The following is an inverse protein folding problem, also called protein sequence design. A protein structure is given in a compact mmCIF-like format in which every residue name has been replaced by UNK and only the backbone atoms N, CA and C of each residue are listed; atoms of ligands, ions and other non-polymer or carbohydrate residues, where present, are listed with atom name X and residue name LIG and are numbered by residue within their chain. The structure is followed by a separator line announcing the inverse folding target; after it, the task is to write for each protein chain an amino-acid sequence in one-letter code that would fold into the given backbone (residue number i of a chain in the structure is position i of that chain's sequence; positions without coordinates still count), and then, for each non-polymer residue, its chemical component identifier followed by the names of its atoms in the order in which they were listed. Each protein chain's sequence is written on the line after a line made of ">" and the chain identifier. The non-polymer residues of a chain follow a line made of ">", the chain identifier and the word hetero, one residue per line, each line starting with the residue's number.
data_IF_324509778715
#
_entry.id   IF_324509778715
#
_cell.length_a   1.000
_cell.length_b   1.000
_cell.length_c   1.000
_cell.angle_alpha   90.00
_cell.angle_beta   90.00
_cell.angle_gamma   90.00
#
_symmetry.space_group_name_H-M   'P 1'
#
loop_
_entity.id
_entity.type
_entity.pdbx_description
1 polymer ?
#
# COMPACT_ATOMS: atom_id res chain seq x y z
N UNK A 1 4.88 7.91 2.14
CA UNK A 1 4.94 7.29 0.61
C UNK A 1 3.17 7.42 0.52
N UNK A 2 2.56 7.80 -0.38
CA UNK A 2 0.60 8.00 -0.74
C UNK A 2 0.73 6.86 -1.10
N UNK A 3 -0.91 6.10 -0.62
CA UNK A 3 -1.43 5.01 -1.22
C UNK A 3 -2.04 5.39 -2.31
N UNK A 4 -1.66 5.16 -3.71
CA UNK A 4 -2.39 5.47 -5.05
C UNK A 4 -3.60 4.69 -4.68
N UNK A 5 -4.14 3.82 -4.10
CA UNK A 5 -5.53 2.59 -4.27
C UNK A 5 -6.52 3.48 -3.40
N UNK A 6 -5.86 4.15 -2.29
CA UNK A 6 -6.49 4.91 -1.45
C UNK A 6 -6.78 6.28 -2.01
N UNK A 7 -6.32 7.00 -2.44
CA UNK A 7 -6.21 8.05 -3.35
C UNK A 7 -7.34 7.40 -4.03
N UNK A 8 -7.18 6.62 -4.89
CA UNK A 8 -8.77 6.35 -6.01
C UNK A 8 -9.50 5.85 -5.67
N UNK A 9 -9.77 5.55 -4.54
CA UNK A 9 -10.70 5.26 -3.97
C UNK A 9 -11.47 6.34 -3.27
N UNK A 10 -10.64 7.64 -2.74
CA UNK A 10 -10.98 8.83 -2.25
C UNK A 10 -11.99 9.54 -3.34
N UNK A 11 -11.13 10.09 -4.26
CA UNK A 11 -11.28 10.30 -5.37
C UNK A 11 -12.84 10.03 -6.41
N UNK A 12 -13.13 8.36 -6.38
CA UNK A 12 -14.36 7.85 -6.46
C UNK A 12 -15.03 8.32 -5.70
N UNK A 13 -14.95 8.15 -4.37
CA UNK A 13 -16.11 8.50 -3.75
C UNK A 13 -16.40 10.17 -3.11
N UNK A 14 -15.79 11.06 -3.55
CA UNK A 14 -15.98 12.63 -3.57
C UNK A 14 -16.28 13.14 -4.86
N UNK A 15 -15.94 12.11 -6.29
CA UNK A 15 -16.71 12.76 -7.24
C UNK A 15 -18.04 11.80 -7.32
N UNK A 16 -18.68 10.76 -7.20
CA UNK A 16 -19.75 10.08 -6.60
C UNK A 16 -20.82 10.97 -5.79
N UNK A 17 -19.93 11.67 -4.83
CA UNK A 17 -20.34 12.27 -3.57
C UNK A 17 -21.00 13.84 -4.37
N UNK A 18 -20.60 14.37 -5.75
CA UNK A 18 -20.88 15.24 -6.10
C UNK A 18 -21.27 14.91 -7.37
N UNK A 19 -21.87 13.73 -7.80
CA UNK A 19 -22.55 13.25 -8.86
C UNK A 19 -21.93 13.44 -9.92
N UNK A 20 -20.82 13.26 -10.47
CA UNK A 20 -20.35 13.67 -11.65
C UNK A 20 -19.92 12.17 -11.98
N UNK A 21 -20.00 11.90 -13.46
CA UNK A 21 -19.21 11.17 -14.70
C UNK A 21 -18.03 11.07 -14.50
N UNK A 22 -16.88 10.51 -14.54
CA UNK A 22 -15.76 10.13 -14.92
C UNK A 22 -15.09 11.21 -16.13
N UNK A 23 -16.11 11.52 -17.17
CA UNK A 23 -16.19 11.94 -18.39
C UNK A 23 -15.92 13.98 -17.13
N UNK A 24 -17.17 13.82 -17.12
CA UNK A 24 -17.59 15.76 -16.25
C UNK A 24 -16.42 15.75 -15.40
N UNK A 25 -15.72 15.00 -14.76
CA UNK A 25 -14.36 15.27 -13.85
C UNK A 25 -13.43 15.62 -14.67
N UNK A 26 -12.80 14.73 -15.52
CA UNK A 26 -12.12 14.54 -15.98
C UNK A 26 -11.70 16.22 -16.91
N UNK A 27 -13.20 16.36 -17.59
CA UNK A 27 -13.57 17.89 -18.23
C UNK A 27 -13.19 18.97 -17.13
N UNK A 28 -13.78 19.21 -15.63
CA UNK A 28 -12.95 19.95 -15.01
C UNK A 28 -11.88 20.27 -14.30
N UNK A 29 -10.94 19.18 -14.34
CA UNK A 29 -9.54 19.49 -14.41
C UNK A 29 -8.75 19.61 -15.43
N UNK A 30 -9.17 19.62 -16.78
CA UNK A 30 -8.68 19.27 -17.80
C UNK A 30 -7.84 18.28 -18.44
N UNK A 31 -8.04 17.63 -17.93
CA UNK A 31 -7.00 16.11 -18.88
C UNK A 31 -7.72 14.65 -19.04
N UNK A 32 -7.81 13.91 -19.55
CA UNK A 32 -8.61 12.68 -20.39
C UNK A 32 -8.72 11.99 -19.59
N UNK A 33 -10.27 11.25 -20.07
CA UNK A 33 -11.04 10.40 -18.36
C UNK A 33 -10.20 9.31 -18.59
N UNK A 34 -9.58 8.57 -19.09
CA UNK A 34 -8.52 7.88 -19.47
C UNK A 34 -7.25 7.83 -17.99
N UNK A 35 -6.77 9.49 -18.17
CA UNK A 35 -6.26 9.63 -17.04
C UNK A 35 -6.94 9.85 -15.44
N UNK A 36 -7.90 10.46 -15.48
CA UNK A 36 -8.88 10.11 -14.14
C UNK A 36 -8.80 8.18 -14.04
N UNK A 37 -9.12 8.01 -14.98
CA UNK A 37 -9.40 6.50 -14.87
C UNK A 37 -8.15 5.74 -14.12
N UNK A 38 -7.16 5.89 -14.39
CA UNK A 38 -5.78 6.07 -13.71
C UNK A 38 -5.59 5.89 -12.64
N UNK A 39 -5.83 7.27 -11.98
CA UNK A 39 -5.99 7.70 -10.70
C UNK A 39 -6.98 7.01 -9.92
N UNK A 40 -8.16 6.86 -10.54
CA UNK A 40 -9.38 6.14 -9.69
C UNK A 40 -9.18 4.74 -9.46
N UNK A 41 -8.74 3.98 -10.33
CA UNK A 41 -7.99 2.50 -10.09
C UNK A 41 -6.86 2.36 -9.34
N UNK A 42 -5.87 3.52 -8.74
CA UNK A 42 -5.05 3.61 -8.05
C UNK A 42 -3.67 3.29 -8.93
N UNK A 43 -3.78 3.41 -10.15
CA UNK A 43 -2.19 2.80 -11.38
C UNK A 43 -1.33 3.94 -11.17
N UNK A 44 -1.71 5.43 -11.06
CA UNK A 44 -1.22 6.52 -10.64
C UNK A 44 -1.93 7.35 -9.67
N UNK A 45 -0.84 8.18 -9.05
CA UNK A 45 -1.33 9.23 -8.02
C UNK A 45 -1.38 10.79 -8.98
N UNK A 46 -2.58 11.42 -8.89
CA UNK A 46 -2.93 12.53 -9.87
C UNK A 46 -1.37 13.81 -9.44
N UNK A 47 -0.86 14.26 -10.57
CA UNK A 47 -0.02 15.07 -10.15
C UNK A 47 -0.40 16.57 -9.44
N UNK A 48 0.77 17.20 -8.91
CA UNK A 48 0.49 17.79 -7.58
C UNK A 48 -0.64 18.98 -8.02
N UNK A 49 -0.60 19.36 -9.61
CA UNK A 49 -1.59 20.76 -10.13
C UNK A 49 -3.08 20.13 -10.09
N UNK A 50 -3.42 18.52 -10.26
CA UNK A 50 -4.46 17.96 -10.28
C UNK A 50 -4.93 17.74 -8.44
N UNK A 51 -4.27 17.13 -7.65
CA UNK A 51 -4.52 17.66 -6.37
C UNK A 51 -5.23 18.83 -6.20
N UNK A 52 -4.66 20.05 -6.39
CA UNK A 52 -5.15 21.26 -6.35
C UNK A 52 -6.14 21.59 -6.66
N UNK A 53 -6.60 21.12 -8.05
CA UNK A 53 -7.71 21.29 -8.49
C UNK A 53 -8.45 20.29 -7.79
N UNK A 54 -8.64 19.46 -7.39
CA UNK A 54 -9.24 18.21 -6.88
C UNK A 54 -10.02 18.74 -5.57
N UNK A 55 -9.23 19.35 -4.87
CA UNK A 55 -9.05 19.46 -3.76
C UNK A 55 -10.08 20.82 -3.30
N UNK A 56 -9.89 21.78 -4.60
CA UNK A 56 -11.45 22.94 -4.79
C UNK A 56 -12.48 22.66 -5.36
N UNK A 57 -12.64 21.69 -5.77
CA UNK A 57 -13.82 20.81 -6.64
C UNK A 57 -14.47 20.49 -5.54
N UNK A 58 -14.02 19.83 -4.68
CA UNK A 58 -14.44 18.27 -3.60
C UNK A 58 -14.38 19.00 -2.07
N UNK A 59 -14.04 20.83 -2.66
CA UNK A 59 -13.61 21.15 -1.17
C UNK A 59 -13.43 20.71 0.06
N UNK A 60 -12.22 19.80 -0.06
CA UNK A 60 -11.66 19.10 1.03
C UNK A 60 -10.16 19.72 0.75
N UNK A 61 -9.39 19.31 2.33
CA UNK A 61 -7.65 19.97 2.12
C UNK A 61 -7.07 18.55 1.40
N UNK A 62 -5.66 19.18 1.50
CA UNK A 62 -4.52 17.81 0.68
C UNK A 62 -4.82 16.78 1.10
N UNK A 63 -4.67 17.09 2.43
CA UNK A 63 -3.98 16.23 3.30
C UNK A 63 -5.43 15.03 3.10
N UNK A 64 -6.37 15.20 3.30
CA UNK A 64 -7.87 14.55 2.94
C UNK A 64 -8.13 14.05 1.87
N UNK A 65 -7.33 14.70 1.07
CA UNK A 65 -7.33 13.81 -0.68
C UNK A 65 -6.48 13.08 -0.78
N UNK A 66 -5.50 13.11 -0.38
CA UNK A 66 -4.07 12.00 -0.03
C UNK A 66 -4.02 11.14 0.95
N UNK A 67 -5.09 11.14 1.63
CA UNK A 67 -4.78 10.28 3.17
C UNK A 67 -4.13 9.90 3.82
N UNK A 68 -3.59 11.17 4.29
CA UNK A 68 -2.29 11.64 4.73
C UNK A 68 -2.90 11.79 6.10
N UNK A 69 -3.86 11.71 6.57
CA UNK A 69 -4.25 12.05 8.09
C UNK A 69 -5.14 10.44 8.31
N UNK A 70 -5.29 9.66 7.61
CA UNK A 70 -5.78 8.76 8.15
C UNK A 70 -5.44 7.38 8.45
N UNK A 71 -5.36 7.11 9.75
CA UNK A 71 -4.42 5.71 10.47
C UNK A 71 -4.73 4.80 9.07
N UNK A 72 -3.16 4.03 8.89
CA UNK A 72 -3.56 2.89 7.95
C UNK A 72 -3.66 1.44 8.59
N UNK A 73 -4.93 0.97 8.33
CA UNK A 73 -5.51 0.04 8.83
C UNK A 73 -5.29 -1.29 7.50
N UNK A 74 -4.80 -2.48 7.58
CA UNK A 74 -5.05 -3.15 7.10
C UNK A 74 -5.75 -4.58 7.47
N UNK A 75 -6.58 -5.00 6.63
CA UNK A 75 -6.76 -6.86 6.88
C UNK A 75 -6.06 -7.65 7.11
N UNK A 76 -5.98 -8.34 8.24
CA UNK A 76 -5.11 -9.44 8.44
C UNK A 76 -5.60 -10.71 7.43
N UNK A 77 -6.83 -10.70 6.98
CA UNK A 77 -7.05 -11.87 5.98
C UNK A 77 -6.07 -11.78 4.24
N UNK A 78 -5.81 -10.40 4.10
CA UNK A 78 -5.72 -9.71 3.10
C UNK A 78 -5.01 -8.35 3.15
N UNK A 79 -3.68 -8.76 3.47
CA UNK A 79 -3.09 -7.16 3.94
C UNK A 79 -2.93 -6.35 2.46
N UNK A 80 -3.35 -7.09 1.17
CA UNK A 80 -3.29 -6.24 0.01
C UNK A 80 -3.96 -5.78 -0.03
N UNK A 81 -5.39 -6.16 0.09
CA UNK A 81 -6.80 -5.32 -0.16
C UNK A 81 -6.64 -3.95 -0.07
N UNK A 82 -7.16 -3.31 -1.27
CA UNK A 82 -7.20 -1.59 -1.15
C UNK A 82 -5.87 -1.03 -1.07
N UNK A 83 -5.05 -2.05 -1.05
CA UNK A 83 -3.69 -1.14 -0.96
C UNK A 83 -2.70 -1.70 -2.42
N UNK A 84 -1.46 -0.46 -2.64
CA UNK A 84 -0.61 -0.79 -3.18
C UNK A 84 0.13 -2.00 -2.55
N UNK A 85 0.77 -2.91 -3.54
CA UNK A 85 1.62 -4.03 -3.04
C UNK A 85 2.82 -3.50 -2.54
N UNK A 86 3.50 -2.98 -3.51
CA UNK A 86 4.68 -2.57 -3.01
C UNK A 86 4.85 -1.39 -2.16
N UNK A 87 3.88 -0.71 -1.52
CA UNK A 87 3.61 -0.23 -0.76
C UNK A 87 3.70 -0.55 0.73
N UNK A 88 2.74 -1.58 0.82
CA UNK A 88 3.00 -2.83 2.27
C UNK A 88 4.01 -3.53 2.27
N UNK A 89 4.56 -4.05 1.09
CA UNK A 89 6.13 -4.54 1.76
C UNK A 89 6.82 -3.47 2.22
N UNK A 90 7.04 -2.42 1.79
CA UNK A 90 8.15 -1.56 1.76
C UNK A 90 7.34 -0.62 3.55
N UNK A 91 6.42 -0.76 3.50
CA UNK A 91 6.28 -0.55 5.45
C UNK A 91 6.83 -1.58 6.27
N UNK A 92 6.17 -3.10 6.04
CA UNK A 92 6.57 -3.81 6.57
C UNK A 92 8.42 -3.56 7.30
N UNK A 93 8.86 -3.65 5.59
CA UNK A 93 10.38 -3.71 5.94
C UNK A 93 11.04 -2.75 6.63
N UNK A 94 10.52 -1.35 6.19
CA UNK A 94 10.52 -0.28 7.52
C UNK A 94 10.47 -0.29 8.59
N UNK A 95 9.74 -1.29 9.17
CA UNK A 95 8.92 -1.73 10.56
C UNK A 95 8.06 -0.04 11.13
N UNK A 96 7.37 0.68 9.76
CA UNK A 96 6.25 1.58 9.56
C UNK A 96 4.89 0.62 10.17
N UNK A 97 4.62 -0.34 8.98
CA UNK A 97 3.34 -1.39 9.38
C UNK A 97 3.83 -2.23 10.32
N UNK A 98 3.60 -2.28 11.86
CA UNK A 98 3.68 -3.72 12.51
C UNK A 98 2.66 -4.85 11.82
N UNK A 99 3.24 -6.28 11.87
CA UNK A 99 2.11 -7.41 11.85
C UNK A 99 2.84 -8.61 11.87
N UNK A 100 1.97 -9.08 12.33
CA UNK A 100 2.30 -10.82 12.73
C UNK A 100 2.86 -11.59 11.42
N UNK A 101 4.44 -11.54 10.98
CA UNK A 101 5.12 -11.68 10.28
C UNK A 101 4.09 -13.48 9.78
N UNK A 102 4.42 -13.76 10.50
CA UNK A 102 4.05 -15.58 10.70
C UNK A 102 2.57 -15.61 9.93
N UNK A 103 1.78 -14.83 10.65
CA UNK A 103 0.28 -14.62 10.22
C UNK A 103 0.28 -14.20 9.06
N UNK A 104 0.29 -13.71 8.08
CA UNK A 104 0.52 -12.99 6.52
C UNK A 104 1.74 -13.46 5.37
N UNK A 105 2.71 -14.80 6.20
CA UNK A 105 3.92 -15.13 5.15
C UNK A 105 3.08 -15.55 3.96
N UNK A 106 2.09 -16.58 3.82
CA UNK A 106 1.95 -17.30 3.11
C UNK A 106 0.61 -15.87 1.77
N UNK A 107 0.68 -14.85 2.22
CA UNK A 107 0.30 -13.89 1.39
C UNK A 107 1.51 -13.04 0.41
N UNK A 108 2.59 -13.34 0.95
CA UNK A 108 3.59 -12.99 0.24
C UNK A 108 4.00 -13.82 -0.59
N UNK A 109 4.51 -13.24 -1.86
CA UNK A 109 5.23 -14.09 -2.91
C UNK A 109 6.62 -14.19 -2.13
N UNK A 110 7.47 -15.43 -3.66
CA UNK A 110 8.64 -16.08 -2.51
C UNK A 110 9.72 -14.86 -2.99
N UNK A 111 9.28 -13.80 -3.45
CA UNK A 111 10.32 -13.22 -3.75
C UNK A 111 10.20 -12.01 -2.91
N UNK A 112 8.96 -11.59 -2.17
CA UNK A 112 8.83 -10.97 -0.93
C UNK A 112 8.99 -11.25 0.47
N UNK A 113 9.29 -12.29 0.77
CA UNK A 113 9.59 -13.21 1.41
C UNK A 113 10.82 -13.36 2.20
N UNK A 114 11.62 -13.39 0.83
CA UNK A 114 12.77 -13.45 0.83
C UNK A 114 13.64 -11.65 1.56
N UNK A 115 12.61 -10.34 0.71
CA UNK A 115 13.36 -9.21 1.52
C UNK A 115 12.59 -9.38 2.81
N UNK A 116 11.68 -9.76 3.33
CA UNK A 116 11.43 -9.32 4.50
C UNK A 116 12.38 -10.68 5.84
N UNK A 117 12.94 -11.81 5.15
CA UNK A 117 13.25 -12.29 5.66
C UNK A 117 14.83 -11.81 5.42
N UNK A 118 15.49 -11.17 4.87
CA UNK A 118 16.14 -10.54 5.10
C UNK A 118 16.35 -9.23 6.13
N UNK A 119 15.58 -8.51 6.16
CA UNK A 119 14.80 -7.73 7.40
C UNK A 119 15.17 -8.18 8.91
N UNK A 120 14.12 -9.46 8.70
CA UNK A 120 14.80 -10.13 10.02
C UNK A 120 15.60 -10.45 10.43
N UNK A 121 16.62 -11.17 9.27
CA UNK A 121 18.24 -11.52 9.47
C UNK A 121 18.90 -10.50 9.82
N UNK A 122 18.56 -9.10 9.24
CA UNK A 122 19.55 -8.05 9.71
C UNK A 122 19.30 -7.10 11.05
N UNK A 123 18.17 -8.08 11.48
CA UNK A 123 17.46 -7.02 12.85
C UNK A 123 16.92 -6.21 12.62
N UNK A 124 16.13 -5.30 11.51
CA UNK A 124 15.68 -4.47 11.30
C UNK A 124 14.23 -4.69 11.57
N UNK A 125 13.65 -5.85 11.40
CA UNK A 125 12.38 -6.09 11.92
C UNK A 125 12.13 -7.41 12.74
N UNK A 126 11.26 -7.88 13.67
CA UNK A 126 11.36 -8.95 14.48
C UNK A 126 9.90 -9.97 14.19
N UNK A 127 10.42 -10.90 14.62
CA UNK A 127 8.65 -12.05 14.12
C UNK A 127 9.06 -13.06 15.14
N UNK A 128 7.89 -13.86 15.19
CA UNK A 128 8.30 -15.06 16.29
C UNK A 128 8.46 -16.20 15.42
N UNK A 129 9.91 -16.59 15.75
CA UNK A 129 10.76 -17.50 14.96
C UNK A 129 9.94 -19.22 15.30
N UNK A 130 9.02 -19.43 16.32
CA UNK A 130 8.56 -20.81 17.00
C UNK A 130 7.59 -20.86 15.72
N UNK A 131 6.83 -19.64 15.26
CA UNK A 131 5.72 -20.07 14.63
C UNK A 131 6.17 -19.73 12.89
N UNK A 132 7.28 -19.04 12.38
CA UNK A 132 8.13 -18.67 11.35
C UNK A 132 8.41 -19.90 10.67
N UNK A 133 9.52 -20.53 11.60
CA UNK A 133 10.25 -21.46 10.95
C UNK A 133 9.81 -22.62 10.24
N UNK A 134 8.52 -23.32 10.47
CA UNK A 134 7.68 -24.24 10.30
C UNK A 134 7.22 -23.90 8.82
N UNK A 135 6.98 -22.67 8.27
CA UNK A 135 6.38 -22.25 7.22
C UNK A 135 7.58 -21.62 6.09
N UNK A 136 8.91 -21.91 6.39
CA UNK A 136 9.97 -21.58 5.83
C UNK A 136 10.31 -22.65 4.63
N UNK A 137 10.42 -22.42 3.43
CA UNK A 137 10.94 -23.45 2.35
C UNK A 137 12.62 -23.66 2.52
N UNK A 138 13.08 -25.14 2.20
CA UNK A 138 14.36 -25.37 2.57
C UNK A 138 15.33 -24.06 1.85
N UNK A 139 15.12 -23.67 1.26
CA UNK A 139 15.76 -22.63 0.66
C UNK A 139 16.05 -21.41 1.38
N UNK A 140 14.70 -20.99 1.71
CA UNK A 140 14.79 -20.04 2.60
C UNK A 140 15.33 -19.80 4.36
N UNK A 141 15.22 -21.44 4.87
CA UNK A 141 16.03 -21.54 5.83
C UNK A 141 17.44 -21.43 5.41
N UNK A 142 17.68 -21.67 4.52
CA UNK A 142 19.48 -21.80 4.13
C UNK A 142 19.91 -20.62 4.10
N UNK A 143 18.78 -19.46 3.68
CA UNK A 143 19.17 -17.91 3.36
C UNK A 143 19.10 -17.21 4.90
N UNK A 144 18.18 -17.72 5.57
CA UNK A 144 18.39 -17.40 6.97
C UNK A 144 19.90 -17.98 7.97
N UNK A 145 19.61 -19.28 8.28
CA UNK A 145 20.28 -20.20 8.92
C UNK A 145 21.96 -19.88 8.21
N UNK A 146 22.72 -19.16 7.58
CA UNK A 146 23.98 -18.58 7.55
C UNK A 146 24.17 -17.47 8.41
N UNK A 147 23.42 -17.45 9.65
CA UNK A 147 23.74 -16.57 10.51
C UNK A 147 23.56 -17.76 12.22
N UNK A 148 25.27 -18.10 12.89
CA UNK A 148 24.82 -18.43 14.08
C UNK A 148 23.58 -17.66 15.15
N UNK A 149 23.28 -18.39 15.83
CA UNK A 149 22.36 -17.76 16.95
C UNK A 149 23.56 -18.47 18.25
N UNK A 150 24.39 -17.32 18.33
CA UNK A 150 24.50 -17.49 19.94
C UNK A 150 24.12 -16.64 20.53
#
# INVERSE_FOLDING_TARGET
>A
MIDPKRVGEKIIKLRQKNNLTQEELADKVFVTRQALSRWERGHAVPPVDMVVELSRIFNVSFDDLLCLNESFEVNENDIFKNHDRQLIINWIVSGKLKVNIPDIFYQLSPSERIVVLSKLRDGSITANWNELLPKLTPSELKFIGGIKHE
#
